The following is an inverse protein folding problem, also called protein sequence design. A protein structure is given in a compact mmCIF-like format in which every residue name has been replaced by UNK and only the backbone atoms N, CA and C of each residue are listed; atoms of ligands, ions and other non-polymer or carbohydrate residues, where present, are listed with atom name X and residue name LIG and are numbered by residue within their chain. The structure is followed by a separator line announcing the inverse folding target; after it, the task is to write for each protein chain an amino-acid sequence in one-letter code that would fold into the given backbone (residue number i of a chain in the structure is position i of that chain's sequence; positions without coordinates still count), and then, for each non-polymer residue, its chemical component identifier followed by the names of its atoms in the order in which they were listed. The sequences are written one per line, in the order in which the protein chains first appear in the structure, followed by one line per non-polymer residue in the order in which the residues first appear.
data_IF_837779780276
#
_entry.id   IF_837779780276
#
_cell.length_a   1.000
_cell.length_b   1.000
_cell.length_c   1.000
_cell.angle_alpha   90.00
_cell.angle_beta   90.00
_cell.angle_gamma   90.00
#
_symmetry.space_group_name_H-M   'P 1'
#
loop_
_entity.id
_entity.type
_entity.pdbx_description
1 polymer ?
#
# COMPACT_ATOMS: atom_id res chain seq x y z
N UNK A 1 24.87 6.97 -13.85
CA UNK A 1 24.81 8.38 -13.35
C UNK A 1 22.93 8.81 -12.85
N UNK A 2 23.15 8.03 -11.48
CA UNK A 2 21.07 8.05 -10.95
C UNK A 2 21.12 8.75 -9.79
N UNK A 3 22.30 8.29 -8.61
CA UNK A 3 22.29 8.85 -7.46
C UNK A 3 21.32 10.32 -7.02
N UNK A 4 21.30 11.24 -7.74
CA UNK A 4 20.90 12.81 -7.09
C UNK A 4 19.74 12.91 -7.25
N UNK A 5 19.05 12.01 -7.27
CA UNK A 5 17.43 11.53 -8.22
C UNK A 5 16.17 10.62 -7.37
N UNK A 6 17.25 9.88 -6.00
CA UNK A 6 16.38 9.59 -5.29
C UNK A 6 16.90 10.22 -3.97
N UNK A 7 15.50 10.12 -2.97
CA UNK A 7 15.72 10.80 -2.23
C UNK A 7 15.26 9.74 -0.60
N UNK A 8 15.68 9.30 0.17
CA UNK A 8 15.07 8.71 1.11
C UNK A 8 14.43 9.61 2.38
N UNK A 9 13.03 9.26 2.93
CA UNK A 9 12.55 9.43 4.35
C UNK A 9 13.00 8.19 4.99
N UNK A 10 13.21 8.08 6.41
CA UNK A 10 12.87 6.80 7.30
C UNK A 10 12.40 7.81 8.68
N UNK A 11 10.89 7.16 8.95
CA UNK A 11 10.20 7.11 9.99
C UNK A 11 10.62 7.03 11.26
N UNK A 12 10.44 7.58 12.34
CA UNK A 12 11.11 7.27 13.84
C UNK A 12 9.79 7.11 14.42
N UNK A 13 9.30 5.85 15.43
CA UNK A 13 10.20 4.31 14.89
C UNK A 13 9.71 3.62 13.35
N UNK A 14 10.74 3.00 12.21
CA UNK A 14 10.53 2.13 11.46
C UNK A 14 9.71 0.96 11.38
N UNK A 15 8.61 0.77 11.27
CA UNK A 15 8.00 -0.65 10.89
C UNK A 15 7.90 -1.72 10.30
N UNK A 16 9.35 -0.91 8.83
CA UNK A 16 9.73 -2.30 8.20
C UNK A 16 9.33 -2.10 6.70
N UNK A 17 8.28 -1.96 5.92
CA UNK A 17 7.84 -1.32 4.73
C UNK A 17 8.41 -0.37 3.96
N UNK A 18 8.95 -0.41 3.20
CA UNK A 18 9.41 0.90 2.17
C UNK A 18 8.25 1.02 1.16
N UNK A 19 7.88 2.65 0.63
CA UNK A 19 7.25 2.54 -0.34
C UNK A 19 8.30 3.65 -1.01
N UNK A 20 8.17 3.38 -2.55
CA UNK A 20 8.59 4.14 -3.46
C UNK A 20 7.56 4.85 -4.11
N UNK A 21 8.15 6.56 -3.79
CA UNK A 21 7.12 7.54 -4.56
C UNK A 21 7.48 7.97 -5.91
N UNK A 22 6.92 7.55 -7.12
CA UNK A 22 7.48 7.76 -8.03
C UNK A 22 6.53 9.29 -8.63
N UNK A 23 7.10 10.61 -8.62
CA UNK A 23 6.52 11.42 -9.22
C UNK A 23 5.89 11.84 -10.82
N UNK A 24 4.99 12.67 -10.78
CA UNK A 24 4.48 13.15 -12.33
C UNK A 24 5.73 14.18 -12.85
N UNK A 25 5.11 14.32 -14.53
CA UNK A 25 5.69 15.52 -14.82
C UNK A 25 5.43 16.63 -14.43
N UNK A 26 6.83 17.73 -13.96
CA UNK A 26 6.82 18.82 -13.17
C UNK A 26 7.05 18.97 -12.07
N UNK A 27 6.35 17.54 -11.24
CA UNK A 27 6.98 17.26 -9.62
C UNK A 27 7.53 17.93 -9.42
N UNK A 28 7.59 18.76 -8.01
CA UNK A 28 8.98 19.17 -6.99
C UNK A 28 8.93 18.01 -5.94
N UNK A 29 10.36 17.37 -5.37
CA UNK A 29 10.62 17.13 -4.15
C UNK A 29 9.13 16.94 -3.16
N UNK A 30 8.76 18.56 -2.92
CA UNK A 30 8.00 19.18 -1.67
C UNK A 30 6.65 18.56 -1.99
N UNK A 31 5.85 18.27 -3.21
CA UNK A 31 4.91 17.42 -3.66
C UNK A 31 4.59 15.98 -3.09
N UNK A 32 6.19 15.19 -3.34
CA UNK A 32 6.00 13.88 -2.65
C UNK A 32 6.29 14.25 -1.39
N UNK A 33 7.05 15.15 -0.45
CA UNK A 33 7.30 14.95 1.00
C UNK A 33 5.78 14.94 1.68
N UNK A 34 4.81 15.11 0.86
CA UNK A 34 3.28 15.14 1.86
C UNK A 34 2.93 13.87 2.02
N UNK A 35 2.98 13.03 0.84
CA UNK A 35 2.32 11.58 0.87
C UNK A 35 3.92 10.96 1.72
N UNK A 36 4.96 11.13 1.51
CA UNK A 36 6.10 10.72 2.57
C UNK A 36 5.65 10.94 4.15
N UNK A 37 5.25 11.95 4.42
CA UNK A 37 4.63 11.96 5.76
C UNK A 37 3.64 11.34 5.86
N UNK A 38 2.53 10.99 5.25
CA UNK A 38 1.71 10.03 5.53
C UNK A 38 2.17 8.53 5.76
N UNK A 39 2.95 7.87 5.27
CA UNK A 39 3.79 7.12 4.93
C UNK A 39 4.59 6.76 6.60
N UNK A 40 5.20 8.31 6.75
CA UNK A 40 5.84 7.98 8.02
C UNK A 40 5.02 7.76 9.34
N UNK A 41 3.91 8.26 9.23
CA UNK A 41 2.70 8.09 10.24
C UNK A 41 2.43 6.71 10.36
N UNK A 42 2.89 6.13 9.60
CA UNK A 42 2.49 4.53 9.96
C UNK A 42 3.53 3.70 9.73
N UNK A 43 4.80 4.37 9.81
CA UNK A 43 6.38 3.73 10.04
C UNK A 43 6.48 3.32 9.15
N UNK A 44 6.18 3.43 7.87
CA UNK A 44 6.95 3.18 6.87
C UNK A 44 8.05 4.43 6.01
N UNK A 45 9.00 3.35 5.41
CA UNK A 45 10.16 4.34 5.10
C UNK A 45 10.07 4.54 4.15
N UNK A 46 10.02 6.07 2.92
CA UNK A 46 9.75 6.44 2.16
C UNK A 46 11.12 6.43 0.90
N UNK A 47 10.56 6.50 -0.31
CA UNK A 47 12.08 6.18 -1.27
C UNK A 47 11.48 7.49 -2.39
N UNK A 48 11.70 8.90 -2.97
CA UNK A 48 10.98 9.58 -3.71
C UNK A 48 11.81 9.31 -4.80
N UNK A 49 11.22 9.44 -5.89
CA UNK A 49 12.01 9.98 -7.25
C UNK A 49 11.08 10.29 -8.33
N UNK A 50 11.73 11.68 -9.20
CA UNK A 50 10.77 12.08 -9.46
C UNK A 50 11.81 12.22 -11.38
N UNK A 51 11.35 11.44 -12.89
CA UNK A 51 12.14 11.38 -13.81
C UNK A 51 11.78 13.03 -14.60
N UNK A 52 12.80 13.03 -15.06
CA UNK A 52 13.55 15.02 -15.56
C UNK A 52 12.18 14.77 -16.76
N UNK A 53 11.52 16.04 -17.03
CA UNK A 53 10.42 16.73 -17.67
C UNK A 53 10.73 15.81 -19.26
N UNK A 54 12.25 16.33 -19.69
CA UNK A 54 12.57 15.62 -21.01
C UNK A 54 12.42 14.28 -21.21
N UNK A 55 12.78 13.39 -20.69
CA UNK A 55 12.51 12.21 -20.04
C UNK A 55 11.16 11.05 -20.21
N UNK A 56 10.40 11.97 -19.34
CA UNK A 56 8.88 11.88 -19.32
C UNK A 56 8.17 12.55 -20.78
N UNK A 57 8.67 13.38 -21.31
CA UNK A 57 8.18 13.93 -22.93
C UNK A 57 8.70 13.15 -23.85
N UNK A 58 9.69 12.40 -23.88
CA UNK A 58 10.10 11.84 -25.17
C UNK A 58 10.06 10.75 -24.72
N UNK A 59 8.98 10.19 -23.50
CA UNK A 59 9.78 8.56 -23.13
C UNK A 59 10.96 7.75 -23.40
N UNK A 60 12.07 8.48 -22.82
CA UNK A 60 13.11 7.97 -23.10
C UNK A 60 13.33 6.50 -21.82
N UNK A 61 13.02 5.63 -22.37
CA UNK A 61 12.63 4.05 -22.01
C UNK A 61 14.46 3.53 -21.37
N UNK A 62 15.20 3.59 -21.84
CA UNK A 62 16.55 3.75 -20.76
C UNK A 62 17.02 4.31 -19.56
N UNK A 63 16.70 6.16 -19.54
CA UNK A 63 16.62 6.69 -18.42
C UNK A 63 15.43 6.26 -17.02
N UNK A 64 14.25 6.38 -18.11
CA UNK A 64 13.28 5.56 -16.91
C UNK A 64 13.45 4.42 -16.62
N UNK A 65 13.88 3.60 -16.79
CA UNK A 65 14.23 2.21 -16.63
C UNK A 65 15.37 2.11 -15.72
N UNK A 66 16.67 2.90 -15.97
CA UNK A 66 17.69 3.33 -14.63
C UNK A 66 17.20 4.17 -13.93
N UNK A 67 16.24 4.91 -13.91
CA UNK A 67 15.19 5.47 -12.66
C UNK A 67 14.79 4.55 -12.17
N UNK A 68 14.25 3.68 -12.30
CA UNK A 68 13.20 2.76 -11.74
C UNK A 68 14.17 1.99 -10.98
N UNK A 69 15.41 1.02 -11.47
CA UNK A 69 16.46 0.53 -10.93
C UNK A 69 16.66 1.25 -10.06
N UNK A 70 17.30 2.38 -10.11
CA UNK A 70 17.71 3.35 -9.03
C UNK A 70 17.18 3.60 -7.86
N UNK A 71 16.04 3.32 -7.80
CA UNK A 71 14.74 3.94 -7.11
C UNK A 71 14.30 2.66 -5.80
N UNK A 72 14.45 1.81 -6.68
CA UNK A 72 13.69 0.47 -6.36
C UNK A 72 15.10 0.02 -5.67
N UNK A 73 16.23 0.06 -5.86
CA UNK A 73 17.39 -0.57 -5.20
C UNK A 73 17.87 0.39 -4.09
N UNK A 74 17.41 1.16 -3.73
CA UNK A 74 17.51 1.61 -2.41
C UNK A 74 16.58 1.39 -1.43
N UNK A 75 15.50 1.44 -2.39
CA UNK A 75 14.31 0.84 -1.44
C UNK A 75 14.65 -1.01 -0.82
N UNK A 76 15.21 -1.79 -1.42
CA UNK A 76 15.85 -3.10 -1.65
C UNK A 76 16.99 -3.18 -0.46
N UNK A 77 18.05 -2.03 -0.53
CA UNK A 77 19.10 -2.12 0.15
C UNK A 77 18.59 -1.37 1.71
N UNK A 78 17.28 -0.53 1.86
CA UNK A 78 16.92 -0.38 2.98
C UNK A 78 16.13 -1.86 3.77
N UNK A 79 15.35 -2.21 3.29
CA UNK A 79 15.03 -3.94 3.72
C UNK A 79 15.97 -4.39 3.72
N UNK A 80 17.39 -4.77 3.26
CA UNK A 80 18.36 -5.56 3.75
C UNK A 80 18.97 -5.07 4.21
N UNK A 81 18.68 -4.00 5.10
CA UNK A 81 19.43 -4.03 6.31
C UNK A 81 18.83 -3.95 7.73
N UNK A 82 17.60 -4.38 7.33
CA UNK A 82 17.04 -5.00 8.20
C UNK A 82 17.52 -6.19 9.21
N UNK A 83 17.35 -6.05 10.32
CA UNK A 83 18.48 -7.14 11.13
C UNK A 83 17.18 -8.78 10.86
N UNK A 84 15.60 -8.14 10.91
CA UNK A 84 14.61 -9.38 11.22
C UNK A 84 14.10 -9.68 9.85
N UNK A 85 14.62 -9.34 8.67
CA UNK A 85 14.33 -10.08 7.60
C UNK A 85 12.97 -9.36 6.64
N UNK A 86 12.46 -8.73 7.43
CA UNK A 86 10.72 -8.76 7.04
C UNK A 86 10.62 -7.64 6.96
N UNK A 87 9.44 -6.89 5.72
CA UNK A 87 9.22 -5.73 5.22
C UNK A 87 8.79 -5.71 3.70
N UNK A 88 7.97 -5.09 3.44
CA UNK A 88 7.09 -5.29 1.54
C UNK A 88 7.76 -4.27 1.54
N UNK A 89 7.78 -3.82 -0.43
CA UNK A 89 8.08 -2.91 -0.79
C UNK A 89 6.96 -2.79 -1.86
N UNK A 90 6.56 -1.51 -1.55
CA UNK A 90 5.16 -0.88 -2.48
C UNK A 90 5.82 0.34 -3.50
N UNK A 91 5.15 0.80 -4.53
CA UNK A 91 5.04 1.69 -5.24
C UNK A 91 3.72 2.62 -5.16
N UNK A 92 4.02 4.26 -5.24
CA UNK A 92 2.66 4.78 -5.60
C UNK A 92 3.30 5.59 -6.56
N UNK A 93 2.93 5.39 -7.63
CA UNK A 93 3.01 6.19 -8.86
C UNK A 93 1.96 7.53 -9.21
N UNK A 94 2.39 8.29 -9.40
CA UNK A 94 1.70 9.30 -9.75
C UNK A 94 1.43 9.89 -11.30
N UNK A 95 0.61 9.71 -12.05
CA UNK A 95 0.31 10.17 -13.71
C UNK A 95 1.24 8.84 -14.36
N UNK A 96 1.59 9.53 -15.70
CA UNK A 96 2.38 9.25 -16.49
C UNK A 96 3.66 9.03 -16.24
N UNK A 97 4.14 10.12 -15.58
CA UNK A 97 5.48 10.29 -15.00
C UNK A 97 5.88 9.03 -13.96
N UNK A 98 5.25 8.33 -12.99
CA UNK A 98 5.51 7.65 -12.23
C UNK A 98 4.63 5.95 -13.25
N UNK A 99 3.81 6.20 -14.12
CA UNK A 99 3.23 5.11 -14.42
C UNK A 99 4.34 4.29 -15.77
N UNK A 100 4.97 5.57 -16.27
CA UNK A 100 6.09 4.76 -16.74
C UNK A 100 7.44 4.40 -16.59
N UNK A 101 7.60 4.73 -15.16
CA UNK A 101 8.89 4.35 -14.51
C UNK A 101 8.08 2.54 -14.06
N UNK A 102 6.68 2.66 -13.43
CA UNK A 102 6.49 0.95 -14.03
C UNK A 102 6.15 0.31 -14.52
N UNK A 103 5.73 0.59 -15.94
CA UNK A 103 6.26 -0.01 -17.50
C UNK A 103 7.44 -0.57 -17.38
N UNK A 104 8.32 0.55 -17.15
CA UNK A 104 9.57 -0.15 -17.52
C UNK A 104 10.31 -1.26 -16.19
N UNK A 105 9.61 -0.89 -15.08
CA UNK A 105 9.77 -2.21 -14.01
C UNK A 105 9.00 -3.49 -14.77
N UNK A 106 8.11 -3.55 -15.54
CA UNK A 106 7.11 -4.72 -16.03
C UNK A 106 7.87 -5.65 -17.27
N UNK A 107 8.51 -4.71 -17.95
CA UNK A 107 9.20 -4.92 -19.15
C UNK A 107 10.33 -5.57 -18.75
N UNK A 108 11.13 -5.01 -17.41
CA UNK A 108 12.37 -5.75 -17.57
C UNK A 108 12.27 -7.00 -16.86
N UNK A 109 11.19 -7.28 -16.16
CA UNK A 109 10.99 -8.33 -15.71
C UNK A 109 10.26 -9.60 -16.57
N UNK A 110 9.64 -9.16 -17.42
CA UNK A 110 9.31 -9.99 -19.03
C UNK A 110 10.39 -10.53 -19.74
N UNK A 111 11.72 -9.68 -19.87
CA UNK A 111 13.46 -10.13 -20.05
C UNK A 111 13.95 -10.69 -19.30
N UNK A 112 13.42 -11.40 -18.22
CA UNK A 112 14.75 -12.65 -17.61
C UNK A 112 13.85 -13.54 -17.85
N UNK A 113 14.48 -15.07 -18.36
CA UNK A 113 13.88 -16.18 -18.68
C UNK A 113 13.58 -16.79 -17.45
N UNK A 114 12.38 -17.77 -17.42
CA UNK A 114 11.63 -18.21 -16.17
C UNK A 114 12.35 -19.16 -15.64
N UNK A 115 13.25 -19.80 -16.22
CA UNK A 115 13.45 -21.44 -15.83
C UNK A 115 15.31 -21.57 -15.28
N UNK A 116 15.67 -20.28 -14.77
CA UNK A 116 16.76 -20.00 -14.07
C UNK A 116 16.77 -19.74 -12.63
N UNK A 117 17.50 -20.47 -11.78
CA UNK A 117 17.44 -20.19 -10.22
C UNK A 117 17.42 -18.96 -9.55
N UNK A 118 16.08 -18.95 -8.79
CA UNK A 118 16.22 -17.69 -8.33
C UNK A 118 17.00 -17.29 -6.96
N UNK A 119 18.15 -16.63 -7.90
CA UNK A 119 19.35 -16.28 -7.02
C UNK A 119 20.81 -15.62 -7.97
N UNK A 120 20.81 -14.30 -8.22
CA UNK A 120 21.50 -13.72 -8.70
C UNK A 120 21.90 -13.60 -10.40
N UNK A 121 21.36 -12.81 -10.98
CA UNK A 121 21.92 -12.46 -12.35
C UNK A 121 20.78 -10.92 -12.54
N UNK A 122 20.59 -9.56 -12.35
CA UNK A 122 19.97 -8.37 -13.03
C UNK A 122 18.80 -7.59 -13.27
N UNK A 123 17.88 -8.79 -12.15
CA UNK A 123 16.23 -8.51 -11.96
C UNK A 123 16.07 -6.90 -11.36
N UNK A 124 15.31 -6.18 -11.83
CA UNK A 124 14.51 -5.42 -10.29
C UNK A 124 14.24 -5.60 -9.34
N UNK A 125 14.32 -4.97 -7.95
CA UNK A 125 13.64 -6.11 -6.58
C UNK A 125 12.09 -5.92 -7.43
N UNK A 126 11.32 -7.08 -6.46
CA UNK A 126 9.95 -7.39 -6.55
C UNK A 126 9.47 -6.19 -5.82
N UNK A 127 8.48 -6.06 -6.64
CA UNK A 127 7.24 -4.89 -6.05
C UNK A 127 6.05 -6.01 -5.53
N UNK A 128 5.80 -5.66 -4.13
CA UNK A 128 4.41 -6.53 -3.50
C UNK A 128 3.18 -5.85 -3.44
N UNK A 129 2.92 -4.55 -3.69
CA UNK A 129 2.13 -3.84 -3.82
C UNK A 129 2.04 -2.37 -5.18
N UNK A 130 1.18 -1.85 -5.37
CA UNK A 130 0.80 -1.15 -6.11
C UNK A 130 0.16 0.50 -6.35
N UNK A 131 0.44 1.20 -5.61
CA UNK A 131 -1.02 2.39 -6.05
C UNK A 131 -0.32 3.37 -7.32
N UNK A 132 -1.38 3.56 -7.96
CA UNK A 132 -1.36 4.03 -9.67
C UNK A 132 -2.40 5.83 -8.82
N UNK A 133 -1.78 6.35 -8.69
CA UNK A 133 -2.83 7.51 -8.51
C UNK A 133 -2.88 9.12 -9.16
N UNK A 134 -3.84 8.59 -10.10
CA UNK A 134 -4.34 9.46 -11.77
C UNK A 134 -3.33 8.98 -12.82
N UNK A 135 -3.64 7.65 -12.67
CA UNK A 135 -2.84 6.90 -13.41
C UNK A 135 -3.08 5.26 -13.99
N UNK A 136 -2.82 4.64 -15.23
CA UNK A 136 -2.36 5.22 -16.31
C UNK A 136 -2.85 6.10 -16.90
N UNK A 137 -2.67 7.20 -17.58
CA UNK A 137 -3.26 8.29 -18.52
C UNK A 137 -3.16 7.96 -20.07
N UNK A 138 -4.42 7.30 -20.80
CA UNK A 138 -4.15 7.56 -22.45
C UNK A 138 -3.52 8.83 -22.51
N UNK A 139 -2.47 8.82 -23.56
CA UNK A 139 -1.59 9.48 -24.41
C UNK A 139 -2.65 10.13 -25.32
N UNK A 140 -3.18 10.83 -25.11
CA UNK A 140 -4.29 11.85 -26.36
C UNK A 140 -3.30 13.46 -26.73
N UNK A 141 -3.17 12.89 -27.71
CA UNK A 141 -1.97 14.19 -27.96
C UNK A 141 -2.69 15.45 -28.15
N UNK A 142 -3.85 16.25 -27.61
CA UNK A 142 -4.81 17.01 -27.42
C UNK A 142 -4.14 17.39 -26.25
N UNK A 143 -4.39 16.28 -24.91
CA UNK A 143 -4.25 15.92 -23.64
C UNK A 143 -2.58 16.87 -23.18
N UNK A 144 -1.74 16.09 -23.78
CA UNK A 144 -0.30 16.01 -23.59
C UNK A 144 0.19 17.59 -24.44
N UNK A 145 -0.37 17.97 -25.45
CA UNK A 145 -0.03 19.38 -25.97
C UNK A 145 -0.79 20.51 -24.80
N UNK A 146 -2.15 20.21 -24.43
CA UNK A 146 -2.31 20.74 -23.38
C UNK A 146 -1.43 21.19 -21.69
N UNK A 147 -0.90 19.80 -21.36
CA UNK A 147 -0.14 20.15 -20.40
C UNK A 147 1.00 20.81 -21.23
N UNK A 148 1.79 20.14 -21.75
CA UNK A 148 3.16 21.07 -22.14
C UNK A 148 3.12 22.66 -22.57
N UNK A 149 1.36 23.09 -23.07
CA UNK A 149 1.63 24.58 -22.96
C UNK A 149 0.84 25.46 -21.69
N UNK A 150 0.58 24.64 -21.08
CA UNK A 150 0.35 25.22 -19.61
C UNK A 150 2.08 25.17 -18.12
N UNK A 151 2.45 24.52 -19.14
CA UNK A 151 3.98 24.07 -18.51
C UNK A 151 5.17 25.03 -18.92
N UNK A 152 4.64 26.11 -20.42
CA UNK A 152 5.23 26.60 -20.80
C UNK A 152 4.97 28.19 -20.72
N UNK A 153 5.84 28.80 -19.86
CA UNK A 153 5.33 30.72 -19.18
C UNK A 153 5.60 31.03 -20.80
N UNK A 154 6.58 31.12 -21.69
CA UNK A 154 6.93 31.67 -22.23
C UNK A 154 5.56 32.15 -23.79
N UNK A 155 4.47 33.06 -24.10
CA UNK A 155 3.56 33.32 -24.59
C UNK A 155 4.20 32.77 -26.44
N UNK A 156 5.27 32.86 -26.39
CA UNK A 156 6.26 33.11 -27.82
C UNK A 156 6.38 31.71 -28.28
N UNK A 157 6.98 30.74 -27.29
CA UNK A 157 7.49 29.69 -27.29
C UNK A 157 6.17 28.68 -26.91
N UNK A 158 5.20 29.33 -26.65
CA UNK A 158 4.00 28.26 -26.74
C UNK A 158 3.04 28.37 -28.22
N UNK A 159 3.44 29.49 -28.58
CA UNK A 159 3.05 29.85 -29.96
C UNK A 159 3.99 28.43 -30.78
N UNK A 160 5.03 28.76 -30.61
CA UNK A 160 5.94 27.47 -31.19
C UNK A 160 5.53 26.07 -31.25
N UNK A 161 5.12 25.76 -29.70
CA UNK A 161 4.34 24.65 -29.78
C UNK A 161 3.38 24.17 -30.67
N UNK A 162 2.38 25.56 -30.29
CA UNK A 162 1.47 25.05 -31.25
C UNK A 162 1.49 25.05 -33.00
N UNK A 163 2.66 25.32 -33.74
CA UNK A 163 3.12 25.26 -34.48
C UNK A 163 3.65 24.06 -35.01
N UNK A 164 4.25 23.80 -34.17
CA UNK A 164 4.84 22.21 -34.10
C UNK A 164 3.84 21.19 -34.31
N UNK A 165 3.36 21.56 -33.25
CA UNK A 165 2.08 20.04 -32.62
C UNK A 165 1.26 20.00 -33.89
N UNK A 166 0.71 21.71 -34.70
CA UNK A 166 0.17 21.54 -35.95
C UNK A 166 0.90 20.96 -37.27
N UNK A 167 2.24 21.31 -37.39
CA UNK A 167 2.86 20.10 -37.96
C UNK A 167 3.15 18.66 -37.85
N UNK A 168 3.07 18.62 -36.82
CA UNK A 168 3.05 17.15 -36.03
C UNK A 168 2.30 16.32 -36.51
N UNK A 169 0.69 16.54 -36.92
CA UNK A 169 -0.60 16.49 -37.12
C UNK A 169 -0.59 16.57 -38.21
N UNK A 170 -0.27 17.15 -39.28
CA UNK A 170 -0.09 17.02 -40.74
C UNK A 170 0.64 15.95 -41.24
N UNK A 171 1.28 16.08 -40.46
CA UNK A 171 2.32 14.81 -40.95
C UNK A 171 1.86 13.58 -40.56
N UNK A 172 1.49 13.21 -39.52
CA UNK A 172 0.93 11.39 -39.04
C UNK A 172 -0.21 11.57 -40.07
N UNK A 173 -0.89 12.83 -40.24
CA UNK A 173 -1.93 12.24 -41.44
C UNK A 173 -1.50 11.94 -42.58
N UNK A 174 -0.58 12.59 -42.99
CA UNK A 174 -0.15 12.52 -44.64
C UNK A 174 0.66 10.55 -44.11
N UNK A 175 1.50 10.26 -43.37
CA UNK A 175 2.09 8.78 -42.69
C UNK A 175 0.74 7.88 -42.62
N UNK A 176 -0.31 8.07 -42.55
CA UNK A 176 -1.50 7.08 -41.90
C UNK A 176 -2.18 7.03 -43.80
N UNK A 177 -2.24 7.69 -43.95
CA UNK A 177 -2.49 7.95 -46.36
C UNK A 177 -1.92 7.36 -46.34
N UNK A 178 -0.03 6.49 -46.22
CA UNK A 178 0.95 5.89 -47.03
C UNK A 178 0.93 4.95 -46.16
N UNK A 179 -0.04 4.17 -45.66
CA UNK A 179 -0.15 2.88 -45.19
C UNK A 179 1.15 2.28 -44.17
N UNK A 180 1.92 3.51 -43.42
CA UNK A 180 2.89 2.88 -42.73
C UNK A 180 1.88 3.15 -41.49
N UNK A 181 1.25 2.03 -40.15
CA UNK A 181 0.53 1.15 -39.44
C UNK A 181 1.33 0.51 -39.06
N UNK A 182 2.02 0.87 -37.51
CA UNK A 182 2.42 0.39 -36.19
C UNK A 182 2.10 1.00 -35.02
N UNK A 183 1.96 0.39 -33.74
CA UNK A 183 1.12 1.10 -32.84
C UNK A 183 2.16 1.87 -32.61
N UNK A 184 1.37 3.72 -32.00
CA UNK A 184 1.97 4.62 -31.39
C UNK A 184 2.70 4.27 -30.31
N UNK A 185 3.52 5.24 -29.65
CA UNK A 185 3.91 4.40 -28.43
C UNK A 185 3.15 4.98 -27.45
N UNK A 186 1.89 6.01 -27.37
CA UNK A 186 0.72 5.70 -26.37
C UNK A 186 -0.01 4.20 -26.77
N UNK A 187 -0.45 3.48 -27.42
CA UNK A 187 -0.67 2.29 -27.90
C UNK A 187 -0.07 1.38 -27.14
N UNK A 188 0.97 1.45 -27.34
CA UNK A 188 2.29 0.32 -26.66
C UNK A 188 2.45 0.69 -25.08
N UNK A 189 2.41 1.79 -24.56
CA UNK A 189 2.19 2.02 -23.40
C UNK A 189 0.69 1.46 -22.39
N UNK A 190 -0.37 1.56 -23.08
CA UNK A 190 -1.69 1.93 -22.65
C UNK A 190 -1.82 0.30 -23.21
N UNK A 191 -1.24 -0.63 -23.79
CA UNK A 191 -0.97 -2.07 -23.75
C UNK A 191 -0.41 -2.81 -23.01
N UNK A 192 0.63 -2.12 -22.47
CA UNK A 192 1.67 -3.04 -21.69
C UNK A 192 1.12 -2.42 -20.02
N UNK A 193 0.37 -1.21 -20.29
CA UNK A 193 -0.04 -1.48 -18.39
C UNK A 193 -1.55 -2.39 -18.08
N UNK A 194 -2.26 -2.08 -19.53
CA UNK A 194 -3.88 -2.98 -19.71
C UNK A 194 -3.35 -4.32 -19.80
N UNK A 195 -2.07 -4.70 -20.24
CA UNK A 195 -1.73 -6.22 -20.20
C UNK A 195 -0.78 -6.60 -19.48
N UNK A 196 -0.94 -5.88 -17.94
CA UNK A 196 0.04 -6.08 -17.21
C UNK A 196 -0.80 -7.68 -16.43
N UNK A 197 0.83 -8.28 -16.40
CA UNK A 197 0.50 -9.77 -15.98
C UNK A 197 1.44 -10.32 -14.45
N UNK A 198 1.98 -9.26 -13.90
CA UNK A 198 2.57 -9.24 -12.82
C UNK A 198 2.23 -9.96 -11.49
N UNK A 199 1.10 -10.06 -11.21
CA UNK A 199 0.48 -10.52 -10.39
C UNK A 199 0.91 -9.34 -8.91
N UNK A 200 0.89 -8.32 -9.26
CA UNK A 200 1.22 -7.43 -8.26
C UNK A 200 -0.11 -6.80 -7.92
N UNK A 201 -0.95 -6.76 -6.46
CA UNK A 201 -1.84 -6.22 -6.27
C UNK A 201 -1.89 -4.58 -6.97
N UNK A 202 -3.13 -4.10 -7.05
CA UNK A 202 -3.03 -2.82 -7.56
C UNK A 202 -4.32 -1.95 -7.10
N UNK A 203 -4.08 -0.60 -6.75
CA UNK A 203 -5.09 0.38 -6.26
C UNK A 203 -4.82 1.71 -7.37
N UNK A 204 -5.88 1.92 -7.81
CA UNK A 204 -6.74 2.97 -8.33
C UNK A 204 -7.04 3.87 -7.89
N UNK A 205 -6.94 5.40 -7.70
CA UNK A 205 -6.82 6.32 -7.42
C UNK A 205 -7.28 8.02 -8.23
N UNK A 206 -8.17 8.05 -8.43
CA UNK A 206 -8.43 8.60 -9.90
C UNK A 206 -10.10 9.25 -9.61
N UNK A 207 -10.38 10.51 -9.92
CA UNK A 207 -11.83 11.48 -10.11
C UNK A 207 -12.37 11.45 -11.48
N UNK A 208 -13.25 11.76 -11.33
CA UNK A 208 -14.30 12.30 -12.73
C UNK A 208 -14.16 13.62 -13.07
N UNK A 209 -13.32 14.45 -11.78
CA UNK A 209 -13.07 15.59 -12.53
C UNK A 209 -12.00 16.07 -13.12
N UNK A 210 -11.01 14.51 -13.45
CA UNK A 210 -9.58 14.38 -13.99
C UNK A 210 -9.83 14.91 -15.36
N UNK A 211 -9.32 16.04 -16.11
CA UNK A 211 -9.19 16.10 -17.28
C UNK A 211 -7.94 15.50 -18.39
N UNK A 212 -7.02 15.09 -17.18
CA UNK A 212 -5.71 14.42 -17.93
C UNK A 212 -5.80 12.90 -18.16
N UNK A 213 -6.42 12.36 -17.29
CA UNK A 213 -6.65 10.66 -16.78
C UNK A 213 -8.35 11.01 -17.56
N UNK A 214 -8.98 10.30 -18.25
CA UNK A 214 -10.44 9.97 -18.44
C UNK A 214 -10.14 8.91 -17.88
N UNK A 215 -11.38 9.10 -16.87
CA UNK A 215 -11.59 8.13 -15.81
C UNK A 215 -12.71 7.20 -16.57
N UNK A 216 -13.04 7.05 -17.40
CA UNK A 216 -13.78 5.86 -18.23
C UNK A 216 -12.55 4.83 -18.98
N UNK A 217 -11.84 5.71 -19.80
CA UNK A 217 -10.68 5.22 -20.12
C UNK A 217 -10.14 3.95 -18.90
N UNK A 218 -10.03 4.77 -17.94
CA UNK A 218 -9.15 3.70 -16.58
C UNK A 218 -10.08 3.03 -16.41
N UNK A 219 -11.32 3.42 -15.98
CA UNK A 219 -12.31 2.10 -15.80
C UNK A 219 -12.34 1.25 -16.39
N UNK A 220 -12.39 1.45 -17.72
CA UNK A 220 -12.52 -0.01 -18.83
C UNK A 220 -10.99 -0.78 -18.61
N UNK A 221 -9.80 0.20 -18.40
CA UNK A 221 -8.01 -0.60 -18.04
C UNK A 221 -8.72 -1.56 -16.63
N UNK A 222 -9.46 -0.74 -15.49
CA UNK A 222 -9.14 -1.50 -14.33
C UNK A 222 -10.06 -2.98 -14.43
N UNK A 223 -11.16 -2.47 -15.25
CA UNK A 223 -12.53 -3.56 -15.48
C UNK A 223 -11.47 -5.03 -16.00
N UNK A 224 -10.68 -4.82 -17.15
CA UNK A 224 -10.25 -5.73 -17.93
C UNK A 224 -9.23 -6.14 -17.54
N UNK A 225 -8.42 -5.55 -15.64
CA UNK A 225 -7.08 -6.21 -15.75
C UNK A 225 -7.84 -6.70 -14.11
N UNK A 226 -9.16 -6.48 -13.48
CA UNK A 226 -9.94 -7.52 -13.05
C UNK A 226 -10.56 -8.47 -13.19
N UNK A 227 -10.61 -8.96 -14.65
CA UNK A 227 -11.38 -9.86 -15.25
C UNK A 227 -10.46 -11.03 -15.51
N UNK A 228 -9.02 -10.74 -15.43
CA UNK A 228 -8.11 -11.46 -15.45
C UNK A 228 -6.87 -11.72 -14.86
N UNK A 229 -6.86 -11.23 -14.04
CA UNK A 229 -5.97 -10.90 -12.63
C UNK A 229 -6.04 -12.06 -11.78
N UNK A 230 -5.43 -12.82 -11.07
CA UNK A 230 -5.34 -13.41 -9.81
C UNK A 230 -5.33 -12.54 -8.49
N UNK A 231 -4.82 -11.35 -8.62
CA UNK A 231 -4.46 -10.90 -7.45
C UNK A 231 -5.24 -9.47 -7.80
N UNK A 232 -5.39 -9.16 -6.19
CA UNK A 232 -6.70 -7.84 -6.11
C UNK A 232 -6.42 -6.62 -6.82
N UNK A 233 -7.16 -6.07 -7.15
CA UNK A 233 -7.21 -4.95 -8.35
C UNK A 233 -8.74 -4.07 -7.84
N UNK A 234 -8.10 -3.00 -6.80
CA UNK A 234 -8.75 -2.17 -6.35
C UNK A 234 -8.81 -0.51 -6.78
N UNK A 235 -9.77 -0.18 -6.56
CA UNK A 235 -10.10 1.12 -7.79
C UNK A 235 -11.30 2.30 -6.26
N UNK A 236 -10.56 3.54 -6.35
CA UNK A 236 -11.30 4.51 -5.76
C UNK A 236 -11.38 5.80 -6.31
N UNK A 237 -12.38 5.88 -7.21
CA UNK A 237 -13.49 6.79 -7.30
C UNK A 237 -13.54 8.55 -6.83
N UNK A 238 -13.14 9.50 -6.84
CA UNK A 238 -13.26 10.90 -6.28
C UNK A 238 -14.19 11.73 -7.15
N UNK A 239 -14.88 12.42 -6.54
CA UNK A 239 -15.73 13.41 -7.25
C UNK A 239 -14.93 15.09 -7.12
N UNK A 240 -14.59 15.89 -8.15
CA UNK A 240 -14.44 17.30 -8.14
C UNK A 240 -13.10 17.06 -7.47
N UNK A 241 -12.05 16.49 -7.40
CA UNK A 241 -10.71 16.40 -7.37
C UNK A 241 -9.93 16.24 -8.85
N UNK A 242 -9.01 17.53 -8.52
CA UNK A 242 -7.98 17.57 -9.65
C UNK A 242 -6.83 16.51 -9.95
N UNK A 243 -6.40 16.52 -11.36
CA UNK A 243 -5.19 15.82 -11.72
C UNK A 243 -4.44 15.59 -10.70
N UNK A 244 -3.90 14.49 -10.10
CA UNK A 244 -2.55 14.10 -8.55
C UNK A 244 -2.95 14.81 -7.00
N UNK A 245 -4.50 15.41 -7.27
CA UNK A 245 -4.58 16.44 -6.46
C UNK A 245 -5.87 15.74 -5.28
N UNK A 246 -5.65 14.59 -5.03
CA UNK A 246 -6.24 13.74 -4.76
C UNK A 246 -6.72 13.82 -3.10
N UNK A 247 -5.07 13.99 -2.85
CA UNK A 247 -4.89 14.24 -1.12
C UNK A 247 -5.35 15.65 -0.86
N UNK A 248 -4.86 16.50 -1.38
CA UNK A 248 -5.69 17.81 -1.42
C UNK A 248 -6.83 18.23 -1.20
N UNK A 249 -7.80 17.00 -1.80
CA UNK A 249 -9.39 17.25 -1.58
C UNK A 249 -9.99 15.84 -0.79
N UNK A 250 -9.30 15.01 -0.61
CA UNK A 250 -9.82 14.27 -0.03
C UNK A 250 -8.82 13.14 0.79
N UNK A 251 -8.16 14.20 2.03
CA UNK A 251 -7.22 14.02 2.50
C UNK A 251 -7.11 12.45 3.55
N UNK A 252 -8.78 12.54 4.30
CA UNK A 252 -8.54 10.97 4.83
C UNK A 252 -8.39 9.93 4.41
N UNK A 253 -9.81 9.96 3.08
CA UNK A 253 -9.34 8.84 2.49
C UNK A 253 -8.46 8.50 1.65
N UNK A 254 -7.52 9.39 1.21
CA UNK A 254 -6.45 8.69 0.77
C UNK A 254 -5.23 8.24 1.71
N UNK A 255 -4.89 9.02 3.09
CA UNK A 255 -5.10 8.42 4.50
C UNK A 255 -5.02 7.13 4.49
N UNK A 256 -6.66 6.76 4.74
CA UNK A 256 -7.03 5.58 5.00
C UNK A 256 -7.05 4.70 3.06
N UNK A 257 -6.90 4.55 2.13
CA UNK A 257 -6.40 3.70 1.18
C UNK A 257 -4.85 3.55 1.03
N UNK A 258 -3.73 4.47 1.58
CA UNK A 258 -2.48 3.98 1.41
C UNK A 258 -2.25 3.02 2.73
N UNK A 259 -3.21 2.86 3.17
CA UNK A 259 -3.23 1.11 4.21
C UNK A 259 -3.21 0.24 3.51
N UNK A 260 -2.78 -0.57 4.16
CA UNK A 260 -3.59 -2.39 4.04
C UNK A 260 -4.70 -2.04 4.77
N UNK A 261 -5.61 -3.34 4.40
CA UNK A 261 -7.08 -3.39 4.90
C UNK A 261 -6.82 -3.36 7.02
N UNK A 262 -7.42 -2.64 7.75
CA UNK A 262 -7.32 -2.67 9.22
C UNK A 262 -7.56 -3.92 9.61
N UNK A 263 -6.43 -4.48 10.39
CA UNK A 263 -5.78 -5.58 11.15
C UNK A 263 -7.39 -5.86 12.05
N UNK A 264 -8.12 -6.86 11.89
CA UNK A 264 -9.11 -7.53 12.66
C UNK A 264 -8.33 -8.25 13.31
N UNK A 265 -9.12 -8.18 14.87
CA UNK A 265 -8.80 -8.67 15.92
C UNK A 265 -9.39 -10.43 15.68
N UNK A 266 -8.56 -11.30 16.28
CA UNK A 266 -9.17 -12.59 16.37
C UNK A 266 -8.42 -13.22 17.55
N UNK A 267 -9.11 -14.16 18.60
CA UNK A 267 -8.52 -14.93 19.38
C UNK A 267 -7.17 -15.98 18.52
N UNK A 268 -6.57 -16.20 18.95
CA UNK A 268 -5.22 -16.80 18.06
C UNK A 268 -5.34 -18.49 19.13
N UNK A 269 -5.33 -19.33 18.34
CA UNK A 269 -5.47 -21.19 18.96
C UNK A 269 -3.67 -20.74 19.06
N UNK A 270 -3.49 -21.92 20.32
CA UNK A 270 -2.05 -22.11 21.00
C UNK A 270 -1.54 -20.77 21.84
N UNK A 271 -2.11 -19.77 21.68
CA UNK A 271 -1.66 -18.62 22.36
C UNK A 271 -1.64 -18.60 24.11
N UNK A 272 -3.25 -18.85 24.42
CA UNK A 272 -3.59 -19.09 25.73
C UNK A 272 -3.01 -18.13 26.68
N UNK A 273 -2.46 -16.95 26.37
CA UNK A 273 -1.97 -15.82 27.01
C UNK A 273 -2.94 -15.32 28.21
N UNK A 274 -4.02 -14.94 28.16
CA UNK A 274 -5.06 -14.41 28.47
C UNK A 274 -5.59 -15.25 29.87
N UNK A 275 -5.30 -16.07 29.73
CA UNK A 275 -5.79 -17.22 30.73
C UNK A 275 -4.67 -17.09 32.37
N UNK A 276 -3.30 -16.53 31.63
CA UNK A 276 -2.82 -15.83 33.15
C UNK A 276 -3.45 -14.61 34.14
N UNK A 277 -4.07 -15.45 35.24
CA UNK A 277 -4.94 -14.62 35.88
C UNK A 277 -4.45 -14.20 37.19
N UNK A 278 -3.22 -14.32 36.86
CA UNK A 278 -2.47 -14.11 38.50
C UNK A 278 -3.36 -12.74 39.26
N UNK A 279 -3.92 -12.19 40.30
CA UNK A 279 -4.36 -11.24 41.02
C UNK A 279 -3.55 -10.28 41.22
N UNK A 280 -2.46 -11.07 41.59
CA UNK A 280 -1.11 -9.83 41.90
C UNK A 280 -0.51 -8.95 40.81
N UNK A 281 -0.41 -9.74 39.26
CA UNK A 281 -0.18 -9.05 38.22
C UNK A 281 -1.12 -8.06 37.48
N UNK A 282 -2.63 -8.02 38.49
CA UNK A 282 -3.60 -7.54 37.62
C UNK A 282 -4.41 -6.62 39.25
N UNK A 283 -3.24 -5.58 39.18
CA UNK A 283 -4.00 -4.21 40.34
C UNK A 283 -5.22 -3.91 40.03
N UNK A 284 -6.51 -3.70 40.76
CA UNK A 284 -7.63 -2.63 40.31
C UNK A 284 -8.48 -3.47 39.53
N UNK A 285 -8.30 -4.86 39.79
CA UNK A 285 -9.95 -5.74 39.17
C UNK A 285 -10.92 -5.79 39.89
N UNK A 286 -10.92 -4.70 41.05
CA UNK A 286 -12.25 -4.83 41.86
C UNK A 286 -12.98 -2.99 41.84
N UNK A 287 -12.16 -2.74 40.85
CA UNK A 287 -12.88 -0.65 40.26
C UNK A 287 -13.94 -1.68 39.07
N UNK A 288 -13.96 -2.59 37.96
CA UNK A 288 -14.26 -3.01 37.22
C UNK A 288 -15.21 -4.29 37.04
N UNK A 289 -14.78 -5.06 37.80
CA UNK A 289 -15.67 -6.55 38.72
C UNK A 289 -16.60 -6.12 39.37
N UNK A 290 -18.08 -6.53 38.98
CA UNK A 290 -18.97 -6.61 40.04
C UNK A 290 -18.21 -7.83 41.40
N UNK A 291 -18.68 -7.43 42.30
CA UNK A 291 -18.34 -8.43 43.80
C UNK A 291 -18.62 -9.86 43.23
N UNK A 292 -19.74 -9.96 42.65
CA UNK A 292 -20.10 -11.75 42.37
C UNK A 292 -19.12 -11.97 40.91
N UNK A 293 -18.73 -11.17 40.18
CA UNK A 293 -17.90 -11.57 38.85
C UNK A 293 -16.41 -11.59 39.40
N UNK A 294 -15.77 -10.84 40.14
CA UNK A 294 -14.91 -10.96 41.05
C UNK A 294 -14.48 -11.86 42.04
N UNK A 295 -15.50 -12.78 42.37
CA UNK A 295 -15.45 -14.06 43.25
C UNK A 295 -15.48 -15.44 42.17
N UNK A 296 -16.01 -14.93 41.10
CA UNK A 296 -16.11 -15.61 39.61
C UNK A 296 -15.10 -16.06 39.65
N UNK A 297 -13.71 -14.69 39.01
CA UNK A 297 -12.92 -14.56 38.89
C UNK A 297 -11.60 -15.33 39.70
N UNK A 298 -11.69 -14.87 40.68
CA UNK A 298 -10.79 -15.43 41.61
C UNK A 298 -10.73 -17.40 41.97
N UNK A 299 -12.03 -17.69 41.77
CA UNK A 299 -12.56 -19.20 41.62
C UNK A 299 -11.69 -19.96 40.81
N UNK A 300 -12.14 -19.11 39.42
CA UNK A 300 -10.93 -19.75 37.99
C UNK A 300 -9.59 -19.34 38.53
N UNK A 301 -8.71 -18.74 39.47
CA UNK A 301 -7.19 -18.34 39.31
C UNK A 301 -6.90 -20.19 40.34
N UNK A 302 -5.78 -20.73 39.34
CA UNK A 302 -5.21 -21.85 39.97
C UNK A 302 -3.89 -21.40 40.86
N UNK A 303 -3.52 -22.19 41.78
CA UNK A 303 -2.08 -21.97 42.65
C UNK A 303 -1.54 -21.80 42.20
N UNK A 304 -0.92 -21.29 40.54
CA UNK A 304 0.07 -21.06 39.64
C UNK A 304 0.14 -19.70 39.05
N UNK A 305 -1.20 -19.27 39.39
CA UNK A 305 -1.81 -18.24 38.59
C UNK A 305 -2.37 -18.47 37.53
N UNK A 306 -2.06 -19.39 36.45
CA UNK A 306 -3.08 -19.63 35.59
C UNK A 306 -4.71 -20.29 35.86
N UNK A 307 -5.33 -19.91 35.03
CA UNK A 307 -6.65 -20.24 34.67
C UNK A 307 -7.25 -22.10 34.69
N UNK A 308 -7.54 -22.43 35.59
CA UNK A 308 -8.23 -23.80 36.28
C UNK A 308 -8.74 -24.41 34.69
N UNK A 309 -9.55 -23.61 34.09
CA UNK A 309 -10.11 -23.99 32.76
C UNK A 309 -9.00 -23.57 31.51
N UNK A 310 -7.43 -23.46 31.83
CA UNK A 310 -6.48 -23.82 30.77
C UNK A 310 -5.84 -24.86 30.95
N UNK A 311 -5.96 -25.55 29.46
CA UNK A 311 -5.14 -26.66 28.84
C UNK A 311 -3.61 -26.76 28.82
N UNK A 312 -2.66 -26.57 29.39
CA UNK A 312 -0.88 -26.52 29.24
C UNK A 312 -0.64 -26.81 27.89
N UNK A 313 -1.67 -28.16 27.24
CA UNK A 313 -0.74 -29.09 26.43
C UNK A 313 -1.59 -28.49 25.15
N UNK A 314 -2.51 -28.16 24.74
CA UNK A 314 -3.37 -27.41 23.78
C UNK A 314 -3.16 -25.93 23.04
N UNK A 315 -2.93 -25.68 25.29
CA UNK A 315 -3.02 -24.31 25.23
C UNK A 315 -4.19 -23.18 24.96
N UNK A 316 -4.97 -24.21 25.54
CA UNK A 316 -6.02 -23.67 24.93
C UNK A 316 -7.31 -23.79 26.48
N UNK A 317 -8.21 -22.86 26.09
CA UNK A 317 -9.30 -23.10 27.03
C UNK A 317 -10.77 -24.27 27.40
N UNK A 318 -11.00 -24.62 28.07
CA UNK A 318 -11.47 -26.10 27.72
C UNK A 318 -13.21 -25.72 27.99
N UNK A 319 -13.41 -23.87 28.23
CA UNK A 319 -14.57 -23.88 28.58
C UNK A 319 -14.89 -22.78 27.39
N UNK A 320 -14.42 -22.57 26.73
CA UNK A 320 -14.30 -21.53 25.86
C UNK A 320 -15.43 -21.17 25.15
N UNK A 321 -16.68 -21.96 24.74
CA UNK A 321 -18.15 -21.50 24.59
C UNK A 321 -18.86 -20.77 25.72
N UNK A 322 -18.31 -21.10 26.89
CA UNK A 322 -19.26 -20.38 27.79
C UNK A 322 -18.06 -19.87 29.25
N UNK A 323 -17.09 -18.99 28.35
CA UNK A 323 -16.49 -17.94 28.88
C UNK A 323 -17.92 -16.76 29.60
N UNK A 324 -16.67 -16.55 30.73
CA UNK A 324 -17.40 -15.29 31.67
C UNK A 324 -17.25 -14.09 30.78
N UNK A 325 -18.24 -13.34 31.18
CA UNK A 325 -18.22 -11.74 29.71
C UNK A 325 -16.75 -11.44 29.55
N UNK A 326 -16.19 -10.89 31.08
CA UNK A 326 -15.16 -10.60 31.43
C UNK A 326 -13.49 -11.31 30.57
N UNK A 327 -14.19 -12.48 30.07
CA UNK A 327 -13.15 -13.17 29.42
C UNK A 327 -12.74 -13.43 27.92
N UNK A 328 -14.46 -12.71 27.88
CA UNK A 328 -14.43 -12.36 25.94
C UNK A 328 -14.17 -10.65 25.69
N UNK A 329 -13.79 -11.25 24.23
CA UNK A 329 -13.14 -9.66 23.68
C UNK A 329 -14.91 -9.16 23.08
N UNK A 330 -15.29 -8.08 23.00
CA UNK A 330 -16.63 -7.86 22.40
C UNK A 330 -16.66 -6.54 22.37
N UNK A 331 -17.74 -5.76 21.88
CA UNK A 331 -17.46 -4.46 21.61
C UNK A 331 -18.56 -3.79 22.63
N UNK A 332 -19.55 -4.49 22.91
CA UNK A 332 -20.00 -4.53 24.04
C UNK A 332 -19.30 -3.93 25.33
N UNK A 333 -18.48 -5.30 26.09
CA UNK A 333 -18.22 -5.04 26.99
C UNK A 333 -16.38 -4.70 26.84
N UNK A 334 -16.04 -3.93 26.48
CA UNK A 334 -15.05 -3.13 26.18
C UNK A 334 -15.28 -1.70 25.49
N UNK A 335 -16.42 -1.23 25.23
CA UNK A 335 -17.25 -0.24 25.34
C UNK A 335 -17.52 0.39 27.10
N UNK A 336 -17.96 -0.59 27.81
CA UNK A 336 -18.91 -1.07 29.11
C UNK A 336 -17.60 -0.70 30.21
N UNK A 337 -16.03 -1.36 29.72
CA UNK A 337 -14.41 -1.22 30.34
C UNK A 337 -13.82 -0.57 29.94
N UNK A 338 -13.45 -0.04 28.88
CA UNK A 338 -12.64 0.60 28.66
C UNK A 338 -12.85 2.41 28.03
N UNK A 339 -14.16 2.06 27.91
CA UNK A 339 -15.26 3.39 26.49
C UNK A 339 -14.30 3.26 25.18
N UNK A 340 -13.96 2.07 24.97
CA UNK A 340 -13.32 1.88 23.43
C UNK A 340 -14.87 1.78 22.17
N UNK A 341 -14.70 2.96 21.19
CA UNK A 341 -16.30 2.36 20.27
C UNK A 341 -15.74 1.30 19.74
N UNK A 342 -16.68 0.66 18.96
CA UNK A 342 -16.88 -0.44 18.27
C UNK A 342 -16.02 -0.63 17.07
N UNK A 343 -15.80 0.53 16.41
CA UNK A 343 -15.30 0.72 15.55
C UNK A 343 -13.16 1.13 15.40
N UNK A 344 -13.08 1.23 16.90
CA UNK A 344 -11.86 0.93 17.72
C UNK A 344 -11.34 0.01 18.15
N UNK A 345 -12.25 -1.36 18.61
CA UNK A 345 -11.86 -2.57 18.82
C UNK A 345 -11.01 -2.97 18.33
N UNK A 346 -10.63 -3.97 17.45
CA UNK A 346 -10.24 -4.37 16.53
C UNK A 346 -8.38 -4.12 16.91
N UNK A 347 -8.60 -2.43 16.72
CA UNK A 347 -6.79 -1.71 16.73
C UNK A 347 -6.74 -1.89 18.31
N UNK A 348 -7.31 -1.85 19.47
CA UNK A 348 -7.28 -1.72 21.13
C UNK A 348 -6.99 -3.31 21.40
N UNK A 349 -7.77 -4.07 21.04
CA UNK A 349 -7.89 -5.29 21.37
C UNK A 349 -6.11 -6.14 20.51
N UNK A 350 -5.72 -5.66 19.90
CA UNK A 350 -4.55 -6.43 19.06
C UNK A 350 -3.49 -5.78 19.74
N UNK A 351 -3.41 -4.87 20.36
CA UNK A 351 -2.38 -3.95 21.62
C UNK A 351 -2.31 -4.48 22.59
N UNK A 352 -3.57 -4.74 23.62
CA UNK A 352 -3.34 -5.84 24.82
C UNK A 352 -3.27 -6.54 24.36
N UNK A 353 -3.49 -7.32 23.62
CA UNK A 353 -3.22 -8.77 23.33
C UNK A 353 -1.68 -8.86 23.13
N UNK A 354 -0.72 -7.93 22.29
CA UNK A 354 0.78 -7.93 22.19
C UNK A 354 1.19 -7.96 23.36
N UNK A 355 0.97 -6.66 23.93
CA UNK A 355 1.49 -6.03 25.87
C UNK A 355 0.93 -7.48 26.48
N UNK A 356 0.15 -8.19 26.70
CA UNK A 356 -0.12 -9.57 27.51
C UNK A 356 0.83 -10.82 27.19
N UNK A 357 0.77 -10.87 25.82
CA UNK A 357 1.82 -12.43 25.33
C UNK A 357 3.07 -11.82 25.31
N UNK A 358 4.01 -10.47 25.35
CA UNK A 358 5.19 -10.10 25.54
C UNK A 358 5.58 -9.99 26.87
N UNK A 359 4.40 -9.94 27.98
CA UNK A 359 4.44 -10.31 29.08
C UNK A 359 4.17 -11.15 29.93
N UNK A 360 4.16 -12.49 29.02
CA UNK A 360 3.59 -13.94 29.72
C UNK A 360 4.90 -14.44 28.80
N UNK A 361 5.17 -14.60 27.80
CA UNK A 361 5.75 -15.97 26.88
C UNK A 361 7.58 -14.55 26.61
N UNK A 362 7.04 -13.70 26.32
CA UNK A 362 8.18 -12.54 25.53
C UNK A 362 8.30 -11.84 24.30
N UNK A 363 8.77 -10.94 24.08
CA UNK A 363 8.66 -10.10 22.77
C UNK A 363 9.03 -11.59 21.30
N UNK A 364 10.16 -12.51 21.86
CA UNK A 364 10.55 -13.21 20.96
C UNK A 364 9.84 -14.21 20.38
N UNK A 365 8.73 -14.52 21.72
CA UNK A 365 7.93 -15.92 21.25
C UNK A 365 7.14 -16.44 20.48
N UNK A 366 6.98 -17.82 20.54
CA UNK A 366 5.99 -18.57 19.39
C UNK A 366 4.95 -17.64 18.95
N UNK A 367 4.01 -17.63 20.66
CA UNK A 367 2.75 -17.27 20.51
C UNK A 367 2.93 -16.21 19.96
N UNK A 368 3.80 -14.93 19.89
CA UNK A 368 3.73 -13.42 19.36
C UNK A 368 3.69 -13.45 18.17
N UNK A 369 4.80 -14.64 17.75
CA UNK A 369 5.12 -14.90 16.08
C UNK A 369 3.50 -15.24 15.67
N UNK A 370 2.78 -15.83 15.61
CA UNK A 370 1.89 -16.74 15.53
C UNK A 370 0.35 -16.02 15.62
N UNK A 371 0.69 -14.72 16.39
CA UNK A 371 -0.02 -13.75 16.72
C UNK A 371 -0.28 -13.03 15.31
N UNK A 372 0.54 -12.58 15.15
CA UNK A 372 1.07 -11.48 14.29
C UNK A 372 0.72 -12.12 12.80
N UNK A 373 1.20 -13.50 12.82
CA UNK A 373 0.89 -14.24 11.45
C UNK A 373 -0.55 -14.25 11.03
N UNK A 374 -1.57 -14.74 12.56
CA UNK A 374 -2.80 -14.57 12.27
C UNK A 374 -3.59 -13.18 11.67
N UNK A 375 -3.37 -12.44 12.44
CA UNK A 375 -3.79 -10.85 12.45
C UNK A 375 -3.63 -10.57 10.78
N UNK A 376 -2.45 -10.52 10.42
CA UNK A 376 -1.89 -10.04 9.25
C UNK A 376 -2.58 -10.98 8.08
N UNK A 377 -3.20 -12.21 8.12
CA UNK A 377 -4.18 -13.07 7.28
C UNK A 377 -5.41 -12.33 7.07
N UNK A 378 -5.86 -12.20 8.99
CA UNK A 378 -7.21 -11.67 8.79
C UNK A 378 -7.42 -10.61 8.29
N UNK A 379 -6.56 -9.58 8.63
CA UNK A 379 -6.29 -8.18 7.50
C UNK A 379 -6.13 -8.02 6.02
N UNK A 380 -5.75 -9.29 5.56
CA UNK A 380 -6.10 -9.53 4.07
C UNK A 380 -6.86 -9.76 3.56
N UNK A 381 -7.83 -10.95 4.45
CA UNK A 381 -9.20 -11.46 4.09
C UNK A 381 -10.07 -10.31 4.68
N UNK A 382 -9.85 -9.76 5.22
CA UNK A 382 -10.99 -8.48 5.86
C UNK A 382 -11.33 -7.58 4.76
N UNK A 383 -10.06 -7.18 4.16
CA UNK A 383 -10.33 -6.31 2.90
C UNK A 383 -11.06 -6.76 1.52
N UNK A 384 -10.60 -8.03 1.64
CA UNK A 384 -11.53 -9.10 0.46
C UNK A 384 -12.75 -8.76 0.67
N UNK A 385 -13.36 -8.71 1.69
CA UNK A 385 -15.32 -8.39 2.42
C UNK A 385 -15.67 -7.40 1.85
N UNK A 386 -15.06 -6.06 2.29
CA UNK A 386 -15.50 -5.00 2.54
C UNK A 386 -15.24 -4.63 0.93
N UNK A 387 -14.41 -5.37 0.32
CA UNK A 387 -15.02 -4.48 -1.75
C UNK A 387 -15.71 -5.00 -2.02
N UNK A 388 -16.74 -6.14 -1.57
CA UNK A 388 -17.84 -6.95 -2.10
C UNK A 388 -19.13 -5.67 -1.77
#
# INVERSE_FOLDING_TARGET
MTPDRVRVEMPTPWAGDVVVLWGWYGAKDQHLLKYARLHAERGRATVRAIAPPADVVLKREDRLRALAAASLGAAAELLAARADGTGLLFVHAFSNGGAFLYEAWLRARADVPRDGEAGARGGMPAIHGAIFDSSPAYMRPEVMFSVLASHTPSPALRALLGCAFGAWVAAAKASAAFGAVGPTPAELFWSNMAGDDSGVPALYLYSHADVITDARDLEELIAARRARADAPIDSMAFDGSEHVLHLKAHGEHISSAASPPPPCWTCVKQCGACCRLAPDERPGLADWLSAEDLARYKGMVGADGWCVHYDQASRGCTIYADRPWFCRVSAEHFEQMFDVPADELDGFAIECCREHIDGVYGERSDERARFETEIAALGAAAGDSAAR
#
